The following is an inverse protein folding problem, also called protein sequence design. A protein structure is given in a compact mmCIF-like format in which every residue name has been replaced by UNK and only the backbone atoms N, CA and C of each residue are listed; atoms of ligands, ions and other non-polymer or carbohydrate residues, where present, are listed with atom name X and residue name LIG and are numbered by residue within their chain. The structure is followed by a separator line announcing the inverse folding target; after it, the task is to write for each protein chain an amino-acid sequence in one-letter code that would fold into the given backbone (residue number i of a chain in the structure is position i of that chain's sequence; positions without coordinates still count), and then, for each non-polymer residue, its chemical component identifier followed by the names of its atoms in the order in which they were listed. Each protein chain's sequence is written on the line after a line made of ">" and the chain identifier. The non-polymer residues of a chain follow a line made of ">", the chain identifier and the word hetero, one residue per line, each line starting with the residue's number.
data_IF_470246020261
#
_entry.id   IF_470246020261
#
_cell.length_a   1.000
_cell.length_b   1.000
_cell.length_c   1.000
_cell.angle_alpha   90.00
_cell.angle_beta   90.00
_cell.angle_gamma   90.00
#
_symmetry.space_group_name_H-M   'P 1'
#
loop_
_entity.id
_entity.type
_entity.pdbx_description
1 polymer ?
#
# COMPACT_ATOMS: atom_id res chain seq x y z
N UNK A 1 24.01 33.12 -39.52
CA UNK A 1 23.08 33.31 -39.20
C UNK A 1 22.22 32.18 -38.79
N UNK A 2 22.27 31.19 -39.56
CA UNK A 2 21.17 30.06 -40.34
C UNK A 2 21.75 28.70 -39.78
N UNK A 3 22.96 28.45 -38.96
CA UNK A 3 23.36 27.41 -38.30
C UNK A 3 22.78 27.63 -37.08
N UNK A 4 22.81 28.44 -36.06
CA UNK A 4 22.14 28.32 -34.87
C UNK A 4 20.89 28.57 -34.64
N UNK A 5 19.72 28.88 -35.62
CA UNK A 5 18.48 28.20 -35.38
C UNK A 5 17.93 26.74 -35.37
N UNK A 6 19.45 26.12 -36.19
CA UNK A 6 18.98 24.28 -36.10
C UNK A 6 19.42 23.80 -35.09
N UNK A 7 20.56 24.44 -34.08
CA UNK A 7 20.88 23.93 -32.89
C UNK A 7 20.06 23.67 -31.84
N UNK A 8 19.14 25.02 -32.13
CA UNK A 8 17.67 25.37 -30.99
C UNK A 8 16.82 24.11 -31.16
N UNK A 9 16.18 23.54 -32.34
CA UNK A 9 15.48 22.72 -32.40
C UNK A 9 16.06 20.99 -32.35
N UNK A 10 16.94 20.74 -32.29
CA UNK A 10 17.57 19.34 -31.29
C UNK A 10 17.29 19.61 -29.84
N UNK A 11 17.17 20.58 -29.46
CA UNK A 11 17.26 20.61 -27.83
C UNK A 11 15.63 20.49 -27.64
N UNK A 12 14.47 20.35 -28.20
CA UNK A 12 13.43 20.43 -28.11
C UNK A 12 12.41 19.28 -27.80
N UNK A 13 13.15 18.28 -28.65
CA UNK A 13 13.14 16.80 -28.52
C UNK A 13 12.88 15.76 -27.78
N UNK A 14 13.86 16.64 -26.10
CA UNK A 14 13.97 15.31 -25.44
C UNK A 14 12.68 15.11 -24.42
N UNK A 15 11.74 15.89 -24.61
CA UNK A 15 10.63 16.14 -23.48
C UNK A 15 9.41 15.55 -23.76
N UNK A 16 9.55 14.33 -24.55
CA UNK A 16 8.18 13.55 -24.64
C UNK A 16 8.62 11.67 -24.53
N UNK A 17 8.51 11.60 -23.33
CA UNK A 17 8.87 10.30 -22.86
C UNK A 17 8.44 10.07 -21.63
N UNK A 18 7.10 9.46 -21.77
CA UNK A 18 6.57 9.01 -19.66
C UNK A 18 5.03 9.70 -19.68
N UNK A 19 4.32 9.95 -20.50
CA UNK A 19 2.83 9.52 -20.15
C UNK A 19 2.47 8.21 -20.81
N UNK A 20 2.35 7.39 -20.46
CA UNK A 20 1.69 6.25 -20.80
C UNK A 20 1.37 5.62 -19.97
N UNK A 21 -0.07 5.93 -19.09
CA UNK A 21 -0.92 5.48 -18.03
C UNK A 21 -2.30 5.28 -18.80
N UNK A 22 -1.95 4.83 -20.01
CA UNK A 22 -3.31 4.47 -20.66
C UNK A 22 -3.72 2.73 -19.55
N UNK A 23 -3.72 2.95 -18.54
CA UNK A 23 -4.31 1.89 -17.89
C UNK A 23 -5.71 2.62 -17.76
N UNK A 24 -6.74 1.01 -17.82
CA UNK A 24 -8.13 1.15 -17.77
C UNK A 24 -8.95 1.39 -16.19
N UNK A 25 -7.45 1.14 -15.49
CA UNK A 25 -7.74 1.35 -14.04
C UNK A 25 -6.93 3.01 -13.55
N UNK A 26 -6.55 3.71 -14.22
CA UNK A 26 -6.15 4.85 -13.63
C UNK A 26 -6.92 5.90 -13.25
N UNK A 27 -8.29 5.76 -13.91
CA UNK A 27 -9.57 6.63 -13.28
C UNK A 27 -9.53 6.63 -11.53
N UNK A 28 -9.42 5.05 -11.23
CA UNK A 28 -9.97 5.05 -10.25
C UNK A 28 -8.55 5.47 -9.01
N UNK A 29 -7.40 5.48 -9.21
CA UNK A 29 -6.22 5.77 -8.98
C UNK A 29 -6.16 7.52 -8.77
N UNK A 30 -6.63 7.87 -9.83
CA UNK A 30 -6.94 9.34 -10.21
C UNK A 30 -7.92 9.88 -9.03
N UNK A 31 -8.45 9.10 -8.48
CA UNK A 31 -9.77 9.67 -7.08
C UNK A 31 -9.20 10.24 -5.99
N UNK A 32 -8.49 9.10 -5.90
CA UNK A 32 -7.39 8.83 -4.51
C UNK A 32 -6.58 10.32 -4.20
N UNK A 33 -7.38 11.57 -3.61
CA UNK A 33 -6.20 12.51 -3.26
C UNK A 33 -5.44 12.27 -2.58
N UNK A 34 -4.84 11.70 -1.43
CA UNK A 34 -3.70 11.18 -0.59
C UNK A 34 -2.71 10.29 -1.74
N UNK A 35 -3.44 10.16 -2.81
CA UNK A 35 -2.18 9.09 -3.39
C UNK A 35 -1.76 10.18 -4.70
N UNK A 36 -0.03 10.70 -4.37
CA UNK A 36 -0.27 11.92 -5.42
C UNK A 36 0.64 11.28 -6.57
N UNK A 37 0.36 12.52 -7.85
CA UNK A 37 0.51 12.57 -9.29
C UNK A 37 2.04 12.72 -9.13
N UNK A 38 2.67 11.88 -10.29
CA UNK A 38 2.37 11.13 -11.14
C UNK A 38 2.05 9.84 -11.13
N UNK A 39 1.62 8.71 -11.18
CA UNK A 39 1.61 7.56 -10.87
C UNK A 39 1.30 6.49 -11.85
N UNK A 40 2.56 4.92 -11.57
CA UNK A 40 1.98 4.47 -12.67
C UNK A 40 1.73 2.79 -11.79
N UNK A 41 1.29 1.87 -12.88
CA UNK A 41 0.93 0.05 -12.65
C UNK A 41 2.44 -0.43 -12.21
N UNK A 42 2.39 -0.57 -10.90
CA UNK A 42 3.46 -1.09 -9.88
C UNK A 42 3.24 -3.29 -10.95
N UNK A 43 1.73 -3.48 -9.96
CA UNK A 43 1.35 -5.04 -10.94
C UNK A 43 -0.01 -4.50 -11.27
N UNK A 44 -0.75 -5.68 -12.20
CA UNK A 44 -1.86 -5.89 -12.64
C UNK A 44 -1.94 -7.72 -12.69
N UNK A 45 -2.46 -8.18 -11.86
CA UNK A 45 -3.16 -9.44 -12.05
C UNK A 45 -4.35 -9.39 -12.22
N UNK A 46 -5.19 -9.64 -12.94
CA UNK A 46 -6.35 -9.34 -13.13
C UNK A 46 -6.73 -10.81 -14.32
N UNK A 47 -7.75 -11.54 -14.32
CA UNK A 47 -8.24 -12.31 -14.93
C UNK A 47 -9.53 -12.08 -16.42
N UNK A 48 -9.87 -12.82 -17.14
CA UNK A 48 -10.60 -12.48 -18.49
C UNK A 48 -12.06 -12.39 -18.04
N UNK A 49 -12.63 -12.70 -17.02
CA UNK A 49 -13.59 -11.84 -16.70
C UNK A 49 -13.68 -10.69 -15.54
N UNK A 50 -12.26 -10.10 -15.31
CA UNK A 50 -12.19 -9.00 -14.39
C UNK A 50 -12.61 -8.74 -13.40
N UNK A 51 -11.70 -10.15 -12.36
CA UNK A 51 -11.39 -10.30 -11.31
C UNK A 51 -10.01 -10.18 -10.88
N UNK A 52 -9.77 -9.38 -9.56
CA UNK A 52 -8.16 -9.97 -9.45
C UNK A 52 -7.80 -8.38 -8.78
N UNK A 53 -6.14 -8.26 -8.79
CA UNK A 53 -5.73 -7.03 -8.05
C UNK A 53 -5.05 -5.93 -9.07
N UNK A 54 -5.22 -5.18 -8.66
CA UNK A 54 -4.57 -4.41 -9.15
C UNK A 54 -3.84 -3.19 -8.20
N UNK A 55 -2.12 -2.72 -8.64
CA UNK A 55 -1.12 -2.08 -7.57
C UNK A 55 -1.03 -0.96 -8.38
N UNK A 56 -0.89 0.50 -7.61
CA UNK A 56 -0.22 1.58 -8.66
C UNK A 56 0.63 1.72 -7.56
N UNK A 57 2.06 2.39 -8.08
CA UNK A 57 3.15 3.05 -7.61
C UNK A 57 3.25 4.59 -7.89
N UNK A 58 3.74 5.52 -7.22
CA UNK A 58 4.10 7.46 -7.72
C UNK A 58 5.69 7.28 -7.04
N UNK A 59 5.97 8.13 -7.38
CA UNK A 59 7.02 9.23 -7.29
C UNK A 59 7.62 9.03 -5.27
N UNK A 60 6.68 9.07 -4.47
CA UNK A 60 7.27 8.60 -3.04
C UNK A 60 7.12 7.21 -3.07
N UNK A 61 7.44 6.11 -3.73
CA UNK A 61 6.93 4.97 -3.38
C UNK A 61 6.00 4.06 -2.65
N UNK A 62 5.05 5.05 -2.99
CA UNK A 62 4.20 4.24 -2.28
C UNK A 62 2.95 3.23 -3.11
N UNK A 63 2.60 2.14 -2.30
CA UNK A 63 1.52 1.76 -3.02
C UNK A 63 0.00 1.53 -2.66
N UNK A 64 -0.98 2.35 -3.97
CA UNK A 64 -1.79 2.17 -4.02
C UNK A 64 -2.76 0.64 -4.41
N UNK A 65 -3.45 -0.24 -3.71
CA UNK A 65 -3.82 -1.46 -4.41
C UNK A 65 -5.20 -1.23 -3.95
N UNK A 66 -6.00 -2.01 -5.27
CA UNK A 66 -7.34 -2.63 -5.03
C UNK A 66 -7.68 -3.93 -5.35
N UNK A 67 -9.03 -4.41 -5.44
CA UNK A 67 -9.72 -5.50 -5.63
C UNK A 67 -10.59 -5.22 -7.11
N UNK A 68 -10.74 -5.83 -7.80
CA UNK A 68 -11.68 -5.62 -9.03
C UNK A 68 -12.90 -6.76 -8.71
N UNK A 69 -13.62 -7.39 -9.31
CA UNK A 69 -14.94 -8.39 -9.54
C UNK A 69 -15.62 -7.32 -10.42
N UNK A 70 -15.68 -8.21 -11.77
CA UNK A 70 -15.90 -8.05 -12.61
C UNK A 70 -15.90 -7.03 -13.54
N UNK A 71 -14.68 -6.60 -13.80
CA UNK A 71 -14.04 -5.50 -13.83
C UNK A 71 -14.24 -3.59 -13.20
N UNK A 72 -15.08 -3.74 -11.99
CA UNK A 72 -15.43 -2.95 -11.10
C UNK A 72 -14.62 -2.91 -9.78
N UNK A 73 -14.04 -1.92 -8.99
CA UNK A 73 -13.69 -1.83 -7.39
C UNK A 73 -14.67 -2.74 -6.36
N UNK A 74 -14.33 -3.60 -6.11
CA UNK A 74 -14.43 -4.32 -4.91
C UNK A 74 -14.00 -3.92 -3.51
N UNK A 75 -15.41 -3.58 -2.91
CA UNK A 75 -15.10 -3.00 -1.70
C UNK A 75 -14.85 -4.95 -0.57
N UNK A 76 -14.21 -4.43 0.11
CA UNK A 76 -14.08 -5.84 1.18
C UNK A 76 -14.70 -5.43 2.42
N UNK A 77 -14.36 -5.96 3.40
CA UNK A 77 -14.87 -6.08 5.14
C UNK A 77 -15.35 -4.60 4.82
N UNK A 78 -16.30 -3.71 5.84
CA UNK A 78 -16.18 -2.55 6.15
C UNK A 78 -15.91 -1.49 5.22
N UNK A 79 -16.32 -1.97 3.94
CA UNK A 79 -16.57 -1.06 2.82
C UNK A 79 -15.34 -0.40 2.24
N UNK A 80 -14.30 -0.87 2.62
CA UNK A 80 -13.09 -0.72 2.47
C UNK A 80 -12.22 -1.29 0.48
N UNK A 81 -12.41 -0.51 -0.16
CA UNK A 81 -12.50 -0.35 -1.63
C UNK A 81 -10.96 -0.18 -1.65
N UNK A 82 -9.76 0.64 -1.32
CA UNK A 82 -8.42 0.87 -1.45
C UNK A 82 -7.16 0.63 -0.23
N UNK A 83 -6.25 0.33 -0.03
CA UNK A 83 -5.40 0.52 1.10
C UNK A 83 -3.87 1.57 -0.59
N UNK A 84 -4.12 2.12 0.74
CA UNK A 84 -2.19 3.28 0.50
C UNK A 84 -1.22 2.37 1.49
N UNK A 85 -0.15 1.63 0.87
CA UNK A 85 0.64 1.17 1.71
C UNK A 85 1.86 2.67 1.58
N UNK A 86 2.76 3.11 2.58
CA UNK A 86 3.96 3.45 2.28
C UNK A 86 4.75 2.84 3.31
N UNK A 87 5.99 3.11 2.82
CA UNK A 87 7.53 2.61 3.01
C UNK A 87 8.28 3.49 3.73
N UNK A 88 9.28 3.03 4.05
CA UNK A 88 10.06 3.92 4.82
C UNK A 88 11.73 2.98 5.36
N UNK A 89 12.42 3.14 4.14
CA UNK A 89 13.68 2.41 4.32
C UNK A 89 13.30 0.85 4.43
N UNK A 90 12.68 0.45 3.67
CA UNK A 90 11.57 -0.58 2.58
C UNK A 90 11.36 -1.78 3.85
N UNK A 91 10.70 -0.89 4.97
CA UNK A 91 9.65 -1.49 5.65
C UNK A 91 8.45 -0.91 5.52
N UNK A 92 7.18 -1.47 5.52
CA UNK A 92 6.28 -1.13 5.85
C UNK A 92 6.37 -0.15 7.12
N UNK A 93 5.72 1.11 6.35
CA UNK A 93 5.67 1.81 7.44
C UNK A 93 3.97 2.54 8.18
N UNK A 94 3.05 2.39 7.23
CA UNK A 94 1.78 2.92 7.73
C UNK A 94 0.15 2.22 6.37
N UNK A 95 -0.40 1.69 6.50
CA UNK A 95 -1.68 1.27 5.73
C UNK A 95 -2.40 2.54 6.15
N UNK A 96 -3.12 2.57 4.66
CA UNK A 96 -4.60 3.84 4.98
C UNK A 96 -5.67 2.91 4.28
N UNK A 97 -7.08 2.78 4.92
CA UNK A 97 -8.14 2.44 4.36
C UNK A 97 -8.56 2.90 4.17
N UNK A 98 -9.31 3.26 2.85
CA UNK A 98 -10.02 4.05 1.73
C UNK A 98 -11.47 3.45 1.72
N UNK A 99 -12.10 4.35 1.28
CA UNK A 99 -13.92 3.95 0.86
C UNK A 99 -13.92 3.91 -0.65
N UNK A 100 -14.86 3.62 -1.66
CA UNK A 100 -14.99 4.25 -2.80
C UNK A 100 -14.75 5.53 -3.40
N UNK A 101 -14.86 6.39 -2.37
CA UNK A 101 -14.42 7.65 -2.82
C UNK A 101 -13.02 8.39 -3.01
N UNK A 102 -12.09 7.16 -1.96
CA UNK A 102 -11.12 7.49 -1.77
C UNK A 102 -10.99 8.74 -0.63
N UNK A 103 -11.96 8.49 0.76
CA UNK A 103 -11.82 8.85 1.71
C UNK A 103 -11.27 8.12 3.11
N UNK A 104 -10.58 8.41 3.56
CA UNK A 104 -10.66 7.71 5.23
C UNK A 104 -11.50 6.77 5.79
N UNK A 105 -12.02 5.67 5.77
CA UNK A 105 -12.63 4.68 6.49
C UNK A 105 -12.37 3.55 7.51
N UNK A 106 -12.79 3.77 8.65
CA UNK A 106 -12.33 2.99 9.56
C UNK A 106 -13.29 1.56 9.90
N UNK A 107 -12.52 0.37 10.44
CA UNK A 107 -13.48 -0.62 10.18
C UNK A 107 -13.54 -1.04 11.66
N UNK A 108 -14.56 -1.22 11.69
CA UNK A 108 -15.29 -2.07 13.44
C UNK A 108 -14.91 -3.31 13.57
N UNK A 109 -14.33 -4.00 12.69
CA UNK A 109 -14.06 -5.51 12.32
C UNK A 109 -12.60 -5.54 12.63
N UNK A 110 -11.78 -4.59 12.69
CA UNK A 110 -10.33 -4.33 12.57
C UNK A 110 -10.64 -4.19 14.12
N UNK A 111 -9.03 -4.03 14.90
CA UNK A 111 -8.76 -3.99 16.56
C UNK A 111 -9.64 -3.30 17.03
N UNK A 112 -9.55 -1.73 16.91
CA UNK A 112 -10.24 -0.54 17.40
C UNK A 112 -11.01 0.10 16.81
N UNK A 113 -11.76 -0.25 15.45
CA UNK A 113 -12.25 0.55 14.47
C UNK A 113 -11.54 1.88 13.30
N UNK A 114 -10.24 1.32 13.07
CA UNK A 114 -8.88 1.94 12.84
C UNK A 114 -9.17 2.49 11.09
N UNK A 115 -8.69 3.56 10.89
CA UNK A 115 -8.54 3.94 9.54
C UNK A 115 -7.25 4.05 9.19
N UNK A 116 -6.21 3.92 9.78
CA UNK A 116 -5.03 3.86 9.78
C UNK A 116 -3.89 3.03 10.62
N UNK A 117 -3.33 2.13 9.94
CA UNK A 117 -3.02 1.43 11.02
C UNK A 117 -1.29 1.44 10.80
N UNK A 118 -0.02 2.31 11.84
CA UNK A 118 1.43 2.75 11.34
C UNK A 118 1.71 1.58 12.42
N UNK A 119 3.39 1.18 11.78
CA UNK A 119 4.08 -0.15 12.22
C UNK A 119 5.24 0.47 12.28
N UNK A 120 5.75 0.37 13.52
CA UNK A 120 7.02 0.29 14.23
C UNK A 120 7.72 -0.81 14.72
N UNK A 121 9.20 -1.06 14.05
CA UNK A 121 9.91 -2.16 13.78
C UNK A 121 11.37 -1.75 15.14
N UNK A 122 10.60 -2.00 16.42
CA UNK A 122 11.75 -2.06 17.88
C UNK A 122 12.30 -2.34 18.07
N UNK A 123 12.41 -3.82 17.26
CA UNK A 123 14.00 -5.08 17.33
C UNK A 123 14.33 -4.96 15.47
N UNK A 124 14.83 -4.29 14.59
CA UNK A 124 15.19 -5.39 13.18
C UNK A 124 16.11 -5.86 12.59
N UNK A 125 16.71 -6.10 13.93
CA UNK A 125 17.88 -7.05 13.72
C UNK A 125 16.99 -8.52 13.77
N UNK A 126 16.45 -8.48 15.14
CA UNK A 126 15.45 -9.43 15.16
C UNK A 126 14.20 -9.88 14.30
N UNK A 127 13.35 -8.63 13.86
CA UNK A 127 12.39 -8.81 12.81
C UNK A 127 13.22 -9.38 11.24
N UNK A 128 14.54 -8.95 10.80
CA UNK A 128 15.62 -9.75 9.62
C UNK A 128 15.19 -10.65 10.18
N UNK A 129 15.97 -11.91 10.96
CA UNK A 129 15.79 -12.86 11.24
C UNK A 129 14.85 -13.57 10.95
N UNK A 130 14.00 -13.59 11.29
CA UNK A 130 12.47 -13.69 12.00
C UNK A 130 11.55 -13.62 10.18
N UNK A 131 12.16 -12.58 9.38
CA UNK A 131 11.94 -12.28 8.25
C UNK A 131 12.19 -13.27 7.41
N UNK A 132 13.51 -13.55 7.36
CA UNK A 132 13.91 -14.50 6.51
C UNK A 132 13.98 -16.19 6.32
N UNK A 133 13.16 -16.37 7.80
CA UNK A 133 12.26 -17.69 7.65
C UNK A 133 11.14 -17.92 6.99
N UNK A 134 10.70 -16.51 6.86
CA UNK A 134 9.56 -16.82 6.25
C UNK A 134 9.79 -16.62 5.07
N UNK A 135 10.58 -15.83 4.52
CA UNK A 135 11.16 -15.34 3.34
C UNK A 135 11.78 -17.02 2.63
N UNK A 136 12.12 -17.86 3.36
CA UNK A 136 12.54 -19.07 2.74
C UNK A 136 11.54 -20.41 2.92
N UNK A 137 10.60 -20.16 3.44
CA UNK A 137 9.09 -20.90 3.20
C UNK A 137 7.94 -19.80 2.30
N UNK A 138 8.69 -19.06 1.18
CA UNK A 138 7.92 -18.19 0.44
C UNK A 138 6.17 -17.74 1.42
N UNK A 139 6.03 -17.39 2.75
CA UNK A 139 5.53 -17.08 3.27
C UNK A 139 4.46 -18.33 4.01
N UNK A 140 4.53 -19.39 3.57
CA UNK A 140 3.89 -20.81 3.76
C UNK A 140 4.50 -21.64 5.21
N UNK A 141 4.47 -20.86 6.70
CA UNK A 141 4.78 -21.46 7.48
C UNK A 141 3.95 -20.17 8.68
N UNK A 142 3.57 -21.82 9.25
CA UNK A 142 3.13 -21.20 10.58
C UNK A 142 4.32 -21.02 11.88
N UNK A 143 3.99 -19.71 11.67
CA UNK A 143 5.17 -19.13 12.39
C UNK A 143 3.99 -18.90 13.93
N UNK A 144 4.44 -19.32 15.34
CA UNK A 144 4.21 -19.12 16.67
C UNK A 144 4.28 -17.44 16.94
N UNK A 145 3.42 -17.05 17.34
CA UNK A 145 2.98 -15.61 17.82
C UNK A 145 4.14 -15.24 18.76
N UNK A 146 5.38 -14.50 17.87
CA UNK A 146 6.23 -13.35 18.91
C UNK A 146 5.96 -12.26 19.41
N UNK A 147 4.61 -11.88 19.10
CA UNK A 147 4.25 -10.55 19.73
C UNK A 147 4.78 -10.18 21.01
N UNK A 148 4.98 -11.06 22.05
CA UNK A 148 5.22 -10.84 23.41
C UNK A 148 7.01 -10.44 23.27
N UNK A 149 7.80 -10.79 22.20
CA UNK A 149 9.31 -10.25 21.47
C UNK A 149 8.93 -8.88 22.06
N UNK A 150 8.11 -8.36 21.74
CA UNK A 150 8.04 -6.77 21.46
C UNK A 150 8.97 -6.26 20.14
N UNK A 151 8.56 -7.11 19.10
CA UNK A 151 9.36 -7.00 17.77
C UNK A 151 8.93 -5.76 17.19
N UNK A 152 7.22 -5.56 16.60
CA UNK A 152 6.61 -4.72 16.10
C UNK A 152 5.83 -4.46 17.07
N UNK A 153 5.53 -3.01 16.96
CA UNK A 153 4.58 -2.42 17.72
C UNK A 153 3.87 -1.52 16.29
N UNK A 154 2.66 -1.82 16.96
CA UNK A 154 1.22 -0.82 16.40
C UNK A 154 1.03 0.58 16.65
N UNK A 155 0.57 1.75 15.81
CA UNK A 155 0.08 2.67 16.30
C UNK A 155 -1.39 2.71 15.22
N UNK A 156 -2.47 3.32 15.85
CA UNK A 156 -3.90 3.22 15.12
C UNK A 156 -4.38 5.06 15.34
N UNK A 157 -5.23 4.79 14.30
CA UNK A 157 -5.81 6.29 14.29
C UNK A 157 -7.36 6.09 13.47
N UNK A 158 -8.27 6.79 14.18
CA UNK A 158 -9.93 6.92 13.29
C UNK A 158 -9.25 7.54 11.83
N UNK A 159 -10.75 8.09 11.60
CA UNK A 159 -11.48 8.61 10.29
C UNK A 159 -11.01 9.87 10.48
N UNK A 160 -10.18 10.34 11.19
CA UNK A 160 -10.21 11.77 11.49
C UNK A 160 -8.08 11.86 11.39
N UNK A 161 -7.77 10.91 11.27
CA UNK A 161 -5.81 10.75 11.96
C UNK A 161 -5.92 11.05 13.47
N UNK A 162 -6.90 11.07 13.79
CA UNK A 162 -6.45 11.06 15.73
C UNK A 162 -6.04 9.56 16.01
N UNK A 163 -5.15 9.47 16.96
CA UNK A 163 -4.53 8.25 17.55
C UNK A 163 -5.82 7.61 18.66
N UNK A 164 -5.93 6.67 17.95
CA UNK A 164 -7.09 5.63 19.05
C UNK A 164 -5.88 5.06 20.06
N UNK A 165 -6.31 6.25 21.55
CA UNK A 165 -6.32 5.67 22.76
C UNK A 165 -5.75 4.07 23.02
N UNK A 166 -5.01 3.50 23.66
CA UNK A 166 -4.81 2.32 23.70
C UNK A 166 -4.73 2.06 25.63
N UNK A 167 -4.94 1.06 26.00
CA UNK A 167 -4.70 1.10 27.40
C UNK A 167 -2.77 0.56 28.01
N UNK A 168 -2.77 -0.20 26.57
CA UNK A 168 -0.99 -0.76 26.44
C UNK A 168 -0.88 -0.88 25.20
N UNK A 169 0.78 -0.63 25.10
CA UNK A 169 0.94 -0.47 23.42
C UNK A 169 0.75 -1.89 22.83
N UNK A 170 -0.09 -1.65 21.79
CA UNK A 170 -0.33 -3.45 20.99
C UNK A 170 1.03 -3.64 19.83
N UNK A 171 1.35 -4.76 20.57
CA UNK A 171 2.28 -5.71 19.09
C UNK A 171 2.12 -6.24 18.39
N UNK A 172 2.21 -6.83 17.94
CA UNK A 172 1.98 -8.05 16.19
C UNK A 172 2.85 -8.90 16.46
N UNK A 173 2.33 -9.76 16.04
CA UNK A 173 3.86 -10.94 15.32
C UNK A 173 4.88 -10.89 14.01
N UNK A 174 5.78 -11.03 13.63
CA UNK A 174 6.73 -10.96 12.70
C UNK A 174 5.64 -11.50 11.25
N UNK A 175 4.85 -12.88 11.78
CA UNK A 175 4.42 -12.53 10.39
C UNK A 175 2.86 -12.19 10.10
N UNK A 176 2.10 -11.43 11.31
CA UNK A 176 0.85 -10.62 10.86
C UNK A 176 1.73 -9.54 10.09
N UNK A 177 2.79 -9.27 10.81
CA UNK A 177 3.49 -7.85 9.99
C UNK A 177 3.39 -8.04 8.55
N UNK A 178 4.60 -9.17 8.50
CA UNK A 178 4.50 -9.56 7.10
C UNK A 178 3.71 -9.82 6.23
N UNK A 179 3.00 -10.73 6.54
CA UNK A 179 1.27 -10.82 6.20
C UNK A 179 0.70 -9.46 5.75
N UNK A 180 0.22 -8.38 6.43
CA UNK A 180 0.21 -6.85 6.12
C UNK A 180 1.09 -6.95 4.63
N UNK A 181 2.07 -7.04 5.01
CA UNK A 181 3.15 -6.25 4.00
C UNK A 181 2.68 -7.00 2.70
N UNK A 182 2.57 -8.08 2.04
CA UNK A 182 2.44 -8.47 1.12
C UNK A 182 1.07 -8.73 0.19
N UNK A 183 -0.07 -8.87 1.69
CA UNK A 183 -1.74 -8.85 1.41
C UNK A 183 -2.59 -7.29 1.67
N UNK A 184 -3.79 -7.45 0.97
CA UNK A 184 -4.09 -6.98 1.32
C UNK A 184 -5.37 -7.61 2.72
N UNK A 185 -5.83 -6.75 3.21
CA UNK A 185 -6.58 -7.08 4.39
C UNK A 185 -7.76 -8.03 3.80
N UNK A 186 -7.71 -9.23 4.37
CA UNK A 186 -9.03 -10.24 4.02
C UNK A 186 -9.24 -11.23 5.71
N UNK A 187 -10.32 -11.60 5.74
CA UNK A 187 -10.52 -12.28 6.55
C UNK A 187 -10.21 -13.85 6.22
#
# INVERSE_FOLDING_TARGET
>A
MKILLFLSLIFLHCTFGFAQSDSKYAFYASKITSFSKPFRILSQNVDAVGNGTVEFTNAKKQILRFRLYNHKVKEALCKIAFEIFYYEKNYLKKIESLDINGNLIGCNLKQYGEAITEFIIEKPGLYLKKKKLIDDAEGNIDMKDDSKEKIIRIKLFDVNNLQIIQKEPAYISSKTYYDNSNRMYWP
#
